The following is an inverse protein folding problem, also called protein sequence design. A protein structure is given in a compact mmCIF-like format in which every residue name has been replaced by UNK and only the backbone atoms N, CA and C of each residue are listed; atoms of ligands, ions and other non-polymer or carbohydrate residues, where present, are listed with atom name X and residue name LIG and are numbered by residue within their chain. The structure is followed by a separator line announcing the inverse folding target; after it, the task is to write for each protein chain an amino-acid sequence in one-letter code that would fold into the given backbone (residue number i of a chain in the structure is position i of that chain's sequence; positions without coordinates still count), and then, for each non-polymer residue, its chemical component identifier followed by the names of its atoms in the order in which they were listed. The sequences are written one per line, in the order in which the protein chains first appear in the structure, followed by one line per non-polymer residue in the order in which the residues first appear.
data_IF_999803661035
#
_entry.id   IF_999803661035
#
_cell.length_a   1.000
_cell.length_b   1.000
_cell.length_c   1.000
_cell.angle_alpha   90.00
_cell.angle_beta   90.00
_cell.angle_gamma   90.00
#
_symmetry.space_group_name_H-M   'P 1'
#
loop_
_entity.id
_entity.type
_entity.pdbx_description
1 polymer ?
#
# COMPACT_ATOMS: atom_id res chain seq x y z
N UNK A 1 15.51 12.39 -14.80
CA UNK A 1 15.18 13.10 -16.64
C UNK A 1 13.45 12.79 -16.63
N UNK A 2 13.02 13.97 -16.10
CA UNK A 2 11.82 14.24 -16.48
C UNK A 2 10.94 14.43 -17.55
N UNK A 3 10.51 13.36 -18.60
CA UNK A 3 9.77 13.58 -19.28
C UNK A 3 8.29 14.74 -19.11
N UNK A 4 8.47 15.93 -20.08
CA UNK A 4 7.34 16.91 -19.17
C UNK A 4 6.21 16.91 -19.70
N UNK A 5 5.53 16.81 -18.46
CA UNK A 5 3.78 17.01 -19.04
C UNK A 5 3.17 16.04 -19.09
N UNK A 6 3.67 14.72 -19.15
CA UNK A 6 2.42 13.59 -19.27
C UNK A 6 2.48 12.55 -18.08
N UNK A 7 1.64 12.54 -17.02
CA UNK A 7 1.32 11.56 -16.26
C UNK A 7 1.17 10.45 -16.85
N UNK A 8 2.18 9.60 -17.15
CA UNK A 8 2.00 8.31 -17.37
C UNK A 8 1.37 7.46 -16.04
N UNK A 9 0.47 7.15 -15.96
CA UNK A 9 0.16 6.22 -14.56
C UNK A 9 0.16 4.65 -15.41
N UNK A 10 1.11 4.09 -14.71
CA UNK A 10 1.43 2.79 -14.73
C UNK A 10 0.72 2.13 -14.13
N UNK A 11 -0.34 1.21 -14.34
CA UNK A 11 -0.80 0.27 -13.61
C UNK A 11 -0.33 -1.34 -14.05
N UNK A 12 0.01 -1.33 -12.18
CA UNK A 12 0.65 -3.12 -12.42
C UNK A 12 -0.38 -4.12 -11.56
N UNK A 13 -0.44 -5.42 -11.51
CA UNK A 13 -0.72 -6.14 -10.98
C UNK A 13 -0.18 -6.17 -9.92
N UNK A 14 -0.99 -6.76 -8.82
CA UNK A 14 -0.26 -7.09 -7.72
C UNK A 14 -0.92 -8.05 -6.83
N UNK A 15 -0.27 -8.79 -6.21
CA UNK A 15 -0.73 -9.97 -5.34
C UNK A 15 -0.73 -9.49 -3.70
N UNK A 16 -2.18 -9.28 -2.93
CA UNK A 16 -1.97 -9.32 -2.05
C UNK A 16 -1.27 -10.43 -0.98
N UNK A 17 -0.28 -10.18 -0.15
CA UNK A 17 -0.05 -10.90 0.91
C UNK A 17 -0.78 -10.92 2.03
N UNK A 18 -1.17 -9.91 3.12
CA UNK A 18 -1.06 -8.95 4.04
C UNK A 18 -2.13 -8.21 4.53
N UNK A 19 -3.41 -8.02 4.93
CA UNK A 19 -4.20 -6.93 5.67
C UNK A 19 -3.38 -6.78 6.59
N UNK A 20 -2.83 -5.44 6.83
CA UNK A 20 -2.15 -4.70 8.35
C UNK A 20 -3.00 -4.05 9.06
N UNK A 21 -4.08 -3.15 8.12
CA UNK A 21 -4.55 -1.86 8.37
C UNK A 21 -5.80 -1.58 7.54
N UNK A 22 -6.79 -0.95 8.00
CA UNK A 22 -7.76 -0.64 7.32
C UNK A 22 -7.29 0.16 5.71
N UNK A 23 -6.24 0.77 5.88
CA UNK A 23 -5.48 1.41 4.79
C UNK A 23 -4.16 0.69 4.44
N UNK A 24 -3.61 -0.01 5.20
CA UNK A 24 -2.56 -0.71 4.83
C UNK A 24 -1.98 -1.82 4.66
N UNK A 25 -1.95 -2.28 3.31
CA UNK A 25 -1.39 -3.98 2.93
C UNK A 25 -0.03 -4.34 2.31
N UNK A 26 0.36 -5.32 3.12
CA UNK A 26 1.55 -5.85 1.93
C UNK A 26 1.45 -6.79 0.93
N UNK A 27 1.65 -6.22 -0.17
CA UNK A 27 1.65 -6.82 -1.74
C UNK A 27 3.19 -7.36 -2.35
N UNK A 28 2.67 -7.88 -2.95
CA UNK A 28 3.77 -8.35 -4.08
C UNK A 28 3.60 -7.36 -5.42
N UNK A 29 4.14 -6.91 -6.18
CA UNK A 29 4.23 -6.09 -7.45
C UNK A 29 4.34 -6.68 -8.96
N UNK A 30 3.55 -6.91 -9.68
CA UNK A 30 4.39 -7.72 -11.01
C UNK A 30 4.98 -6.86 -11.45
N UNK A 31 5.96 -6.68 -11.91
CA UNK A 31 7.12 -5.59 -13.03
C UNK A 31 7.17 -6.39 -14.48
N UNK A 32 6.25 -7.50 -14.54
CA UNK A 32 6.73 -8.28 -15.86
C UNK A 32 8.04 -9.08 -16.14
N UNK A 33 7.87 -9.84 -17.18
CA UNK A 33 8.87 -10.81 -17.15
C UNK A 33 9.51 -11.30 -16.32
N UNK A 34 8.57 -11.83 -15.35
CA UNK A 34 9.20 -12.68 -14.15
C UNK A 34 9.52 -12.41 -13.20
N UNK A 35 10.05 -11.04 -13.51
CA UNK A 35 10.56 -10.11 -11.70
C UNK A 35 9.31 -9.76 -11.24
N UNK A 36 9.00 -9.59 -9.82
CA UNK A 36 7.96 -9.40 -8.95
C UNK A 36 9.11 -8.36 -7.91
N UNK A 37 8.60 -7.55 -7.57
CA UNK A 37 9.04 -6.50 -6.34
C UNK A 37 8.19 -7.41 -5.28
N UNK A 38 8.67 -7.71 -3.96
CA UNK A 38 8.20 -8.61 -3.12
C UNK A 38 8.56 -7.73 -2.18
N UNK A 39 6.79 -8.47 -1.16
CA UNK A 39 6.64 -7.70 0.25
C UNK A 39 6.51 -6.13 0.22
N UNK A 40 6.07 -5.05 -0.60
CA UNK A 40 6.16 -3.74 -0.49
C UNK A 40 4.87 -3.49 0.43
N UNK A 41 5.21 -2.88 1.51
CA UNK A 41 3.89 -2.56 2.23
C UNK A 41 3.46 -1.10 1.65
N UNK A 42 2.04 -0.85 1.30
CA UNK A 42 1.49 0.38 0.10
C UNK A 42 0.36 0.85 1.73
N UNK A 43 -0.07 1.85 1.05
CA UNK A 43 -0.81 3.03 1.77
C UNK A 43 -2.16 2.89 0.80
N UNK A 44 -3.14 2.90 1.41
CA UNK A 44 -4.40 3.37 -0.04
C UNK A 44 -4.60 4.85 0.51
N UNK A 45 -4.22 5.38 -1.13
CA UNK A 45 -4.88 6.72 -1.15
C UNK A 45 -6.33 7.11 -0.98
N UNK A 46 -6.47 8.08 0.12
CA UNK A 46 -7.24 8.83 -0.02
C UNK A 46 -9.22 7.66 1.15
N UNK A 47 -8.14 6.91 1.86
CA UNK A 47 -8.45 6.07 3.07
C UNK A 47 -7.72 6.80 4.29
N UNK A 48 -8.10 6.74 5.22
CA UNK A 48 -7.04 6.96 6.39
C UNK A 48 -8.16 6.60 7.54
N UNK A 49 -7.44 5.29 8.19
CA UNK A 49 -8.21 4.65 9.41
C UNK A 49 -7.19 4.99 10.35
N UNK A 50 -7.80 5.23 11.55
CA UNK A 50 -6.85 4.78 13.06
C UNK A 50 -6.45 3.38 12.70
N UNK A 51 -5.33 3.64 13.06
CA UNK A 51 -4.07 2.84 12.98
C UNK A 51 -3.66 1.82 14.50
N UNK A 52 -4.27 0.82 13.88
CA UNK A 52 -4.54 -0.24 14.75
C UNK A 52 -3.40 -0.56 15.92
N UNK A 53 -2.06 -0.44 15.21
CA UNK A 53 -0.81 -0.92 15.76
C UNK A 53 0.15 0.41 16.56
N UNK A 54 -0.69 1.29 16.82
CA UNK A 54 0.23 2.29 17.98
C UNK A 54 -0.54 1.41 19.32
N UNK A 55 1.29 1.66 20.42
CA UNK A 55 0.92 1.66 21.81
C UNK A 55 0.32 2.36 22.52
N UNK A 56 -0.81 3.37 21.53
CA UNK A 56 -1.16 4.18 22.77
C UNK A 56 -2.75 3.35 22.96
N UNK A 57 -2.80 3.26 24.26
CA UNK A 57 -4.12 2.89 24.69
C UNK A 57 -5.55 3.24 23.98
N UNK A 58 -5.57 4.74 24.11
CA UNK A 58 -6.67 5.84 23.58
C UNK A 58 -7.15 5.43 22.28
N UNK A 59 -6.33 5.48 21.00
CA UNK A 59 -6.82 5.00 20.24
C UNK A 59 -7.59 3.75 20.21
N UNK A 60 -7.63 2.40 20.88
CA UNK A 60 -7.81 1.59 20.74
C UNK A 60 -9.80 1.03 21.41
N UNK A 61 -9.90 2.37 22.28
CA UNK A 61 -11.49 2.44 22.33
C UNK A 61 -12.31 2.68 21.71
N UNK A 62 -11.89 3.37 20.56
CA UNK A 62 -12.50 4.11 19.71
C UNK A 62 -13.30 3.95 18.13
N UNK A 63 -12.18 2.33 18.15
CA UNK A 63 -11.80 1.88 16.95
C UNK A 63 -13.00 0.36 16.99
#
# INVERSE_FOLDING_TARGET
MAYGGLSIERVYKCTILRIIDGDTVDVDVDLGFGMKYAKQRVRLLGIDTPESRTRDKTEKFYG
#
